data_IF_204387184709
#
_entry.id   IF_204387184709
#
_cell.length_a   1.000
_cell.length_b   1.000
_cell.length_c   1.000
_cell.angle_alpha   90.00
_cell.angle_beta   90.00
_cell.angle_gamma   90.00
#
_symmetry.space_group_name_H-M   'P 1'
#
loop_
_entity.id
_entity.type
_entity.pdbx_description
1 polymer ?
#
# COMPACT_ATOMS: atom_id res chain seq x y z
N UNK A 1 -15.22 18.83 -68.49
CA UNK A 1 -15.96 19.51 -66.87
C UNK A 1 -16.74 18.12 -66.38
N UNK A 2 -16.58 18.14 -65.00
CA UNK A 2 -17.67 17.41 -64.20
C UNK A 2 -17.17 16.03 -64.02
N UNK A 3 -15.95 15.44 -63.33
CA UNK A 3 -15.91 15.70 -61.61
C UNK A 3 -15.92 14.09 -61.47
N UNK A 4 -14.74 13.80 -61.35
CA UNK A 4 -14.25 12.19 -60.10
C UNK A 4 -14.78 12.47 -59.44
N UNK A 5 -16.16 11.77 -58.59
CA UNK A 5 -16.66 12.00 -57.28
C UNK A 5 -16.05 11.06 -56.46
N UNK A 6 -14.71 11.16 -56.12
CA UNK A 6 -13.92 10.54 -54.42
C UNK A 6 -14.92 10.06 -53.60
N UNK A 7 -15.26 9.15 -53.93
CA UNK A 7 -15.85 8.91 -52.01
C UNK A 7 -14.99 8.28 -51.13
N UNK A 8 -14.89 10.03 -50.58
CA UNK A 8 -13.86 9.20 -49.76
C UNK A 8 -14.45 8.71 -48.53
N UNK A 9 -14.61 7.15 -48.35
CA UNK A 9 -14.94 6.16 -46.99
C UNK A 9 -14.71 6.94 -46.22
N UNK A 10 -14.47 7.67 -44.89
CA UNK A 10 -13.88 7.56 -43.63
C UNK A 10 -13.83 6.33 -43.12
N UNK A 11 -12.27 6.09 -42.96
CA UNK A 11 -11.74 5.22 -42.21
C UNK A 11 -12.02 5.60 -40.65
N UNK A 12 -12.86 3.96 -40.30
CA UNK A 12 -13.42 3.98 -39.10
C UNK A 12 -12.01 3.90 -38.48
N UNK A 13 -11.85 5.33 -37.44
CA UNK A 13 -10.70 5.25 -36.30
C UNK A 13 -11.81 4.67 -35.12
N UNK A 14 -11.93 3.08 -35.33
CA UNK A 14 -11.87 2.35 -34.11
C UNK A 14 -10.87 2.33 -33.27
N UNK A 15 -10.73 3.74 -32.29
CA UNK A 15 -9.64 3.64 -31.12
C UNK A 15 -10.43 2.65 -30.29
N UNK A 16 -9.94 1.34 -30.38
CA UNK A 16 -9.85 0.16 -29.54
C UNK A 16 -8.77 0.74 -28.61
N UNK A 17 -9.36 1.36 -27.25
CA UNK A 17 -8.58 1.58 -26.41
C UNK A 17 -8.41 0.15 -26.08
N UNK A 18 -7.08 -0.51 -26.25
CA UNK A 18 -7.14 -1.87 -25.55
C UNK A 18 -6.91 -1.92 -23.95
N UNK A 19 -7.95 -1.98 -23.68
CA UNK A 19 -8.04 -2.46 -22.37
C UNK A 19 -7.91 -3.57 -22.09
N UNK A 20 -6.87 -4.50 -21.35
CA UNK A 20 -6.34 -5.42 -21.12
C UNK A 20 -7.61 -5.96 -20.68
N UNK A 21 -8.28 -6.77 -21.42
CA UNK A 21 -9.62 -7.50 -21.00
C UNK A 21 -9.40 -8.79 -19.77
N UNK A 22 -10.27 -8.26 -18.59
CA UNK A 22 -9.79 -9.40 -17.25
C UNK A 22 -9.85 -10.49 -17.72
N UNK A 23 -9.86 -11.37 -16.92
CA UNK A 23 -9.68 -13.15 -17.50
C UNK A 23 -11.33 -13.36 -17.12
N UNK A 24 -12.29 -12.45 -16.90
CA UNK A 24 -14.01 -12.71 -16.99
C UNK A 24 -14.47 -12.17 -18.33
N UNK A 25 -13.72 -11.19 -18.52
CA UNK A 25 -13.72 -10.76 -20.25
C UNK A 25 -13.94 -11.60 -20.81
N UNK A 26 -13.36 -12.68 -21.00
CA UNK A 26 -13.22 -13.67 -22.04
C UNK A 26 -14.23 -14.94 -22.05
N UNK A 27 -15.62 -14.82 -21.18
CA UNK A 27 -16.47 -15.57 -21.15
C UNK A 27 -17.52 -15.74 -21.87
N UNK A 28 -17.83 -16.78 -22.71
CA UNK A 28 -18.64 -17.30 -23.85
C UNK A 28 -20.16 -16.21 -23.77
N UNK A 29 -20.76 -15.80 -22.55
CA UNK A 29 -21.92 -15.08 -22.39
C UNK A 29 -21.65 -14.10 -21.45
N UNK A 30 -22.26 -13.18 -21.67
CA UNK A 30 -23.11 -12.27 -20.32
C UNK A 30 -22.95 -12.29 -19.00
N UNK A 31 -24.17 -13.62 -19.22
CA UNK A 31 -24.23 -14.53 -17.73
C UNK A 31 -22.81 -14.87 -17.50
N UNK A 32 -22.24 -15.49 -18.14
CA UNK A 32 -21.21 -16.26 -17.44
C UNK A 32 -19.48 -15.05 -17.01
N UNK A 33 -20.12 -14.06 -17.68
CA UNK A 33 -19.47 -13.18 -17.59
C UNK A 33 -19.43 -12.25 -16.18
N UNK A 34 -20.76 -12.15 -16.03
CA UNK A 34 -21.45 -11.64 -14.77
C UNK A 34 -20.84 -12.57 -13.27
N UNK A 35 -21.41 -13.81 -13.46
CA UNK A 35 -21.16 -15.13 -12.88
C UNK A 35 -19.50 -14.85 -12.09
N UNK A 36 -19.16 -14.70 -13.18
CA UNK A 36 -17.43 -14.96 -13.40
C UNK A 36 -16.58 -13.71 -11.93
N UNK A 37 -17.19 -12.77 -12.34
CA UNK A 37 -16.86 -11.68 -11.73
C UNK A 37 -17.44 -11.55 -10.24
N UNK A 38 -19.04 -12.10 -9.65
CA UNK A 38 -19.54 -12.10 -8.62
C UNK A 38 -18.49 -13.07 -7.85
N UNK A 39 -18.51 -14.15 -8.33
CA UNK A 39 -17.39 -14.82 -7.78
C UNK A 39 -16.34 -14.35 -7.25
N UNK A 40 -15.41 -13.88 -8.15
CA UNK A 40 -13.95 -12.51 -8.01
C UNK A 40 -14.58 -12.04 -6.64
N UNK A 41 -15.71 -11.12 -6.93
CA UNK A 41 -15.27 -10.20 -5.67
C UNK A 41 -16.11 -10.85 -4.42
N UNK A 42 -17.00 -11.46 -4.43
CA UNK A 42 -16.85 -12.16 -3.17
C UNK A 42 -15.63 -13.04 -2.54
N UNK A 43 -14.91 -13.65 -3.64
CA UNK A 43 -13.38 -13.84 -2.85
C UNK A 43 -12.84 -13.47 -2.37
N UNK A 44 -12.53 -11.55 -3.28
CA UNK A 44 -11.96 -10.25 -2.73
C UNK A 44 -12.47 -9.97 -1.15
N UNK A 45 -13.56 -9.59 -1.24
CA UNK A 45 -14.70 -9.40 0.15
C UNK A 45 -14.08 -10.55 0.89
N UNK A 46 -14.25 -11.44 1.10
CA UNK A 46 -13.94 -12.58 2.09
C UNK A 46 -12.39 -12.01 2.53
N UNK A 47 -11.54 -11.56 1.61
CA UNK A 47 -9.78 -11.68 1.54
C UNK A 47 -9.97 -9.99 2.45
N UNK A 48 -11.28 -9.01 2.65
CA UNK A 48 -10.73 -7.91 3.07
C UNK A 48 -11.57 -8.04 4.45
N UNK A 49 -12.63 -8.45 4.27
CA UNK A 49 -12.99 -9.03 6.28
C UNK A 49 -11.69 -9.40 6.68
N UNK A 50 -11.94 -10.68 6.20
CA UNK A 50 -10.73 -11.56 6.88
C UNK A 50 -9.08 -10.54 7.27
N UNK A 51 -8.74 -9.72 6.20
CA UNK A 51 -7.70 -8.70 6.76
C UNK A 51 -8.02 -7.41 7.34
N UNK A 52 -9.03 -7.27 7.33
CA UNK A 52 -9.40 -6.12 8.22
C UNK A 52 -9.47 -6.53 10.32
N UNK A 53 -10.16 -7.70 9.57
CA UNK A 53 -10.09 -8.56 11.48
C UNK A 53 -8.40 -8.83 11.71
N UNK A 54 -8.11 -9.11 10.88
CA UNK A 54 -6.50 -9.38 11.55
C UNK A 54 -5.76 -8.19 12.06
N UNK A 55 -6.10 -7.04 11.23
CA UNK A 55 -5.55 -5.95 11.46
C UNK A 55 -6.06 -5.16 12.43
N UNK A 56 -7.52 -4.79 12.92
CA UNK A 56 -7.65 -4.80 13.98
C UNK A 56 -7.38 -5.55 15.38
N UNK A 57 -6.89 -6.87 15.31
CA UNK A 57 -6.32 -7.52 15.91
C UNK A 57 -4.48 -7.54 16.28
N UNK A 58 -4.04 -6.92 15.72
CA UNK A 58 -2.65 -6.70 15.42
C UNK A 58 -2.35 -6.40 16.84
N UNK A 59 -1.50 -6.75 17.81
CA UNK A 59 -0.76 -5.63 18.61
C UNK A 59 -0.39 -4.23 18.44
N UNK A 60 -0.67 -3.47 19.87
CA UNK A 60 -0.31 -1.98 19.42
C UNK A 60 -1.70 -1.38 18.82
N UNK A 61 -2.57 -2.02 18.67
CA UNK A 61 -3.95 -1.19 17.75
C UNK A 61 -4.74 -0.36 18.89
N UNK A 62 -4.52 0.30 19.45
CA UNK A 62 -5.26 1.45 19.86
C UNK A 62 -6.89 1.73 19.46
N UNK A 63 -7.82 1.89 20.71
CA UNK A 63 -9.13 2.40 20.31
C UNK A 63 -9.17 3.20 18.61
N UNK A 64 -8.63 4.36 19.24
CA UNK A 64 -8.50 5.21 17.84
C UNK A 64 -8.19 4.71 16.42
N UNK A 65 -7.49 4.07 16.67
CA UNK A 65 -6.53 3.32 15.15
C UNK A 65 -7.61 2.40 14.61
N UNK A 66 -8.25 1.35 15.41
CA UNK A 66 -9.29 0.66 14.82
C UNK A 66 -10.77 1.46 14.40
N UNK A 67 -10.96 2.31 15.57
CA UNK A 67 -12.24 3.47 15.10
C UNK A 67 -11.29 4.46 13.29
N UNK A 68 -10.22 4.62 13.13
CA UNK A 68 -10.33 5.38 12.42
C UNK A 68 -10.14 3.64 11.00
N UNK A 69 -9.30 2.42 11.03
CA UNK A 69 -9.85 1.52 10.36
C UNK A 69 -11.27 1.56 9.58
N UNK A 70 -12.49 1.07 10.60
CA UNK A 70 -13.76 0.96 10.33
C UNK A 70 -14.39 2.24 9.62
N UNK A 71 -13.88 3.53 9.75
CA UNK A 71 -14.32 4.62 9.09
C UNK A 71 -13.68 4.29 7.80
N UNK A 72 -12.34 4.41 7.79
CA UNK A 72 -11.77 4.34 6.01
C UNK A 72 -12.37 2.75 5.18
N UNK A 73 -13.45 1.85 6.25
CA UNK A 73 -13.30 1.09 5.62
C UNK A 73 -14.98 1.58 4.78
N UNK A 74 -16.08 2.21 5.69
CA UNK A 74 -16.83 2.65 5.87
C UNK A 74 -17.20 3.50 4.02
N UNK A 75 -15.69 4.61 4.77
CA UNK A 75 -15.58 5.23 3.76
C UNK A 75 -15.82 5.19 2.40
N UNK A 76 -14.72 4.12 1.98
CA UNK A 76 -13.93 3.35 0.57
C UNK A 76 -15.66 2.51 -0.03
N UNK A 77 -16.43 1.38 1.03
CA UNK A 77 -17.83 1.10 0.47
C UNK A 77 -18.61 2.20 -0.02
N UNK A 78 -19.11 3.27 0.79
CA UNK A 78 -19.55 4.52 -0.14
C UNK A 78 -19.10 5.07 -1.19
N UNK A 79 -17.75 4.88 -1.39
CA UNK A 79 -17.32 5.81 -2.75
C UNK A 79 -17.11 4.53 -3.75
N UNK A 80 -16.95 3.31 -3.59
CA UNK A 80 -16.95 2.05 -4.31
C UNK A 80 -18.80 2.33 -4.98
N UNK A 81 -19.92 2.13 -4.12
CA UNK A 81 -21.17 2.37 -4.30
C UNK A 81 -21.63 3.46 -5.40
N UNK A 82 -20.61 4.21 -5.31
CA UNK A 82 -21.37 5.60 -5.72
C UNK A 82 -20.52 5.57 -7.23
N UNK A 83 -18.77 5.26 -7.36
CA UNK A 83 -18.40 5.17 -8.42
C UNK A 83 -18.75 4.33 -9.67
N UNK A 84 -18.91 2.89 -8.91
CA UNK A 84 -18.79 1.48 -9.98
C UNK A 84 -20.27 1.33 -9.97
N UNK A 85 -20.25 1.25 -11.70
CA UNK A 85 -21.30 1.00 -12.59
C UNK A 85 -21.58 0.02 -13.00
N UNK A 86 -20.49 -0.89 -13.16
CA UNK A 86 -20.36 -2.64 -13.43
C UNK A 86 -19.13 -3.42 -12.48
N UNK A 87 -19.55 -5.05 -12.73
CA UNK A 87 -18.82 -5.46 -12.10
C UNK A 87 -17.53 -5.43 -12.24
N UNK A 88 -16.61 -5.18 -13.15
CA UNK A 88 -15.15 -5.10 -13.54
C UNK A 88 -14.72 -4.12 -13.19
N UNK A 89 -15.73 -2.86 -12.22
CA UNK A 89 -14.95 -1.57 -11.50
C UNK A 89 -15.25 -1.81 -10.38
N UNK A 90 -16.15 -2.89 -9.90
CA UNK A 90 -16.16 -3.38 -8.53
C UNK A 90 -15.34 -4.17 -8.31
N UNK A 91 -14.55 -5.53 -9.13
CA UNK A 91 -13.64 -5.72 -8.62
C UNK A 91 -12.16 -5.42 -8.96
N UNK A 92 -11.87 -4.27 -9.77
CA UNK A 92 -10.82 -3.31 -9.46
C UNK A 92 -10.94 -2.55 -8.27
N UNK A 93 -11.84 -1.88 -7.80
CA UNK A 93 -11.51 -1.56 -6.44
C UNK A 93 -11.49 -2.75 -5.38
N UNK A 94 -11.71 -4.09 -5.20
CA UNK A 94 -12.11 -4.29 -4.10
C UNK A 94 -10.47 -5.15 -4.18
N UNK A 95 -9.52 -5.44 -5.70
CA UNK A 95 -8.42 -5.70 -5.34
C UNK A 95 -7.28 -4.72 -4.62
N UNK A 96 -7.94 -3.63 -5.00
CA UNK A 96 -6.72 -1.96 -4.87
C UNK A 96 -7.24 -2.12 -3.34
N UNK A 97 -8.57 -2.16 -2.65
CA UNK A 97 -8.51 -2.37 -1.02
C UNK A 97 -7.69 -3.91 -0.33
N UNK A 98 -8.44 -4.59 -0.80
CA UNK A 98 -7.56 -5.66 -0.27
C UNK A 98 -5.66 -5.76 -0.12
N UNK A 99 -5.18 -5.37 -1.62
CA UNK A 99 -3.48 -4.86 -1.27
C UNK A 99 -3.08 -3.62 -0.50
N UNK A 100 -4.05 -2.55 -0.30
CA UNK A 100 -3.72 -1.59 0.50
C UNK A 100 -4.07 -1.94 2.24
N UNK A 101 -4.92 -2.89 2.61
CA UNK A 101 -4.87 -3.29 3.51
C UNK A 101 -3.81 -4.35 3.54
N UNK A 102 -3.41 -4.95 3.35
CA UNK A 102 -2.23 -6.03 3.56
C UNK A 102 -0.93 -5.13 3.44
N UNK A 103 -0.76 -3.93 3.03
CA UNK A 103 0.57 -2.93 3.23
C UNK A 103 -0.04 -2.22 4.46
N UNK A 104 -0.96 -2.13 4.75
CA UNK A 104 -1.08 -1.50 6.29
C UNK A 104 -0.49 -2.66 7.16
N UNK A 105 -1.00 -3.87 6.93
CA UNK A 105 -0.31 -5.00 7.98
C UNK A 105 0.88 -4.83 8.36
N UNK A 106 1.23 -4.85 6.91
CA UNK A 106 3.11 -4.69 6.98
C UNK A 106 3.58 -3.83 7.21
N UNK A 107 3.19 -1.94 6.95
CA UNK A 107 3.76 -1.51 8.00
C UNK A 107 3.60 -1.37 9.39
N UNK A 108 2.50 -2.01 10.07
CA UNK A 108 2.32 -2.17 10.89
C UNK A 108 3.13 -3.05 11.41
N UNK A 109 3.80 -4.23 10.75
CA UNK A 109 4.47 -5.56 11.26
C UNK A 109 5.98 -5.01 11.59
N UNK A 110 6.23 -3.94 10.55
CA UNK A 110 8.17 -3.28 10.23
C UNK A 110 8.15 -1.81 11.29
N UNK A 111 6.55 -1.62 11.72
CA UNK A 111 6.43 -0.37 12.98
C UNK A 111 7.01 -1.16 14.26
N UNK A 112 6.39 -2.41 14.08
CA UNK A 112 6.84 -3.23 15.21
C UNK A 112 8.27 -3.96 15.28
N UNK A 113 9.01 -4.16 14.29
CA UNK A 113 10.04 -4.24 13.72
C UNK A 113 11.15 -3.19 14.18
N UNK A 114 10.49 -1.76 14.09
CA UNK A 114 10.80 -0.38 14.35
C UNK A 114 10.97 0.22 15.98
N UNK A 115 10.11 -0.86 17.00
CA UNK A 115 9.79 -0.93 17.93
C UNK A 115 10.93 -1.98 18.53
N UNK A 116 12.30 -1.24 18.41
CA UNK A 116 13.63 -1.84 18.75
C UNK A 116 14.18 -0.96 18.79
N UNK A 117 15.17 -0.72 20.27
CA UNK A 117 15.63 0.29 20.94
C UNK A 117 16.48 1.23 20.10
N UNK A 118 16.40 2.53 20.21
CA UNK A 118 16.94 4.47 19.30
C UNK A 118 18.25 3.35 19.05
N UNK A 119 17.60 3.40 17.17
CA UNK A 119 18.39 2.57 16.59
C UNK A 119 20.10 2.78 16.60
N UNK A 120 20.74 1.77 16.70
CA UNK A 120 22.29 1.61 17.30
C UNK A 120 22.83 2.72 16.68
N UNK A 121 22.93 3.08 15.15
CA UNK A 121 22.84 4.21 14.21
C UNK A 121 22.59 5.39 14.95
N UNK A 122 21.24 5.75 15.27
CA UNK A 122 20.71 7.63 15.96
C UNK A 122 21.78 7.37 17.23
N UNK A 123 21.77 6.35 17.72
CA UNK A 123 22.40 6.76 19.19
C UNK A 123 23.64 6.49 19.56
N UNK A 124 24.35 6.22 18.01
CA UNK A 124 25.81 6.65 17.72
C UNK A 124 26.13 7.71 17.26
N UNK A 125 25.22 7.72 16.48
CA UNK A 125 25.50 9.31 15.93
C UNK A 125 25.67 10.54 17.26
N UNK A 126 24.22 9.96 17.77
CA UNK A 126 24.12 11.26 18.77
C UNK A 126 25.80 11.46 19.93
N UNK A 127 26.31 10.04 19.73
CA UNK A 127 27.69 10.00 20.62
C UNK A 127 28.76 10.82 20.26
N UNK A 128 28.62 10.33 18.83
CA UNK A 128 29.69 11.01 17.88
C UNK A 128 29.42 12.64 18.13
N UNK A 129 28.44 13.04 17.86
CA UNK A 129 27.89 14.38 17.50
C UNK A 129 28.87 15.03 18.83
N UNK A 130 28.08 14.56 20.33
CA UNK A 130 28.31 15.15 21.12
C UNK A 130 30.31 15.48 21.68
N UNK A 131 30.70 14.18 21.16
CA UNK A 131 32.17 13.98 21.13
C UNK A 131 32.76 15.46 20.28
N UNK A 132 32.05 15.51 18.97
CA UNK A 132 32.92 16.68 17.96
C UNK A 132 32.29 17.78 18.59
N UNK A 133 31.03 17.94 19.27
CA UNK A 133 31.15 19.44 19.94
C UNK A 133 31.60 19.76 20.96
N UNK A 134 32.48 18.91 21.70
CA UNK A 134 33.49 18.73 22.98
C UNK A 134 35.37 19.14 22.14
N UNK A 135 35.14 18.30 21.48
CA UNK A 135 36.61 18.07 20.68
C UNK A 135 37.17 18.81 19.22
N UNK A 136 35.80 19.04 18.54
CA UNK A 136 36.06 19.74 17.26
C UNK A 136 35.05 18.79 16.31
N UNK A 137 34.96 19.56 15.51
CA UNK A 137 33.73 19.10 14.16
C UNK A 137 34.85 17.54 13.47
N UNK A 138 36.05 18.00 13.43
CA UNK A 138 36.91 17.11 12.75
C UNK A 138 37.50 16.67 13.66
N UNK A 139 37.14 15.96 14.72
CA UNK A 139 37.35 15.10 15.70
C UNK A 139 37.48 13.82 15.13
N UNK A 140 38.85 13.05 15.29
CA UNK A 140 38.51 11.44 14.35
C UNK A 140 37.57 10.94 15.88
N UNK A 141 37.02 9.76 15.25
CA UNK A 141 36.28 8.43 16.00
C UNK A 141 37.13 7.54 15.72
N UNK A 142 37.66 6.51 16.72
CA UNK A 142 38.55 5.58 16.92
C UNK A 142 37.19 4.16 16.61
N UNK A 143 37.60 3.01 15.86
CA UNK A 143 36.97 2.10 16.21
C UNK A 143 37.04 1.61 17.85
N UNK A 144 37.81 2.10 18.42
CA UNK A 144 37.39 1.29 19.91
C UNK A 144 36.49 2.15 20.63
N UNK A 145 36.86 3.61 20.65
CA UNK A 145 35.73 4.30 21.20
C UNK A 145 33.87 4.67 20.57
N UNK A 146 33.79 3.93 19.21
CA UNK A 146 32.54 3.87 18.58
C UNK A 146 32.13 1.93 19.03
N UNK A 147 33.27 1.21 19.48
CA UNK A 147 32.73 -0.15 19.89
C UNK A 147 32.64 0.42 21.40
N UNK A 148 32.74 1.26 21.85
CA UNK A 148 32.24 1.68 23.55
C UNK A 148 30.96 2.21 23.43
N UNK A 149 30.63 2.87 22.42
CA UNK A 149 29.70 3.81 22.38
C UNK A 149 28.38 2.78 21.58
N UNK A 150 28.79 2.22 21.44
CA UNK A 150 27.88 0.89 21.19
C UNK A 150 27.50 -0.03 22.07
N UNK A 151 28.29 -0.20 22.72
CA UNK A 151 27.92 -0.85 24.42
C UNK A 151 27.08 0.30 24.92
N UNK A 152 27.18 1.14 25.58
CA UNK A 152 26.69 2.40 25.89
C UNK A 152 25.16 1.86 25.25
N UNK A 153 25.01 2.41 24.06
CA UNK A 153 23.61 2.04 23.52
C UNK A 153 22.90 0.77 23.31
N UNK A 154 23.52 -0.43 23.52
CA UNK A 154 22.92 -1.55 23.67
C UNK A 154 22.62 -1.66 25.28
N UNK A 155 23.41 -0.46 26.01
CA UNK A 155 22.95 -0.34 27.61
C UNK A 155 21.72 0.68 27.76
N UNK A 156 21.41 1.40 26.96
CA UNK A 156 20.27 2.45 26.83
C UNK A 156 20.97 3.47 27.08
N UNK A 157 21.81 4.02 26.95
CA UNK A 157 22.74 5.20 27.73
C UNK A 157 22.27 5.96 26.56
N UNK A 158 22.60 7.66 26.51
CA UNK A 158 22.57 8.49 25.60
C UNK A 158 24.21 9.49 25.96
N UNK A 159 24.31 10.50 25.59
CA UNK A 159 25.26 11.75 25.69
C UNK A 159 24.87 12.45 26.72
#
# INVERSE_FOLDING_TARGET
>A
MKLLKILMLPLLFSSIAAHAASYCDSKATQQATNDCYRQSIMTYKKGIDKSLTELMAMPGQTAQSKEAIERSQSTWEIQVQNTCQNFACFEYQFIGRLTQINRLKEQQSKNKVSAHPVKADQCLDAWVHAYRQEEGEDAMVTADQSSEWEDWCRAGKLP
#
